data_IF_969605756352
#
_entry.id   IF_969605756352
#
_cell.length_a   1.000
_cell.length_b   1.000
_cell.length_c   1.000
_cell.angle_alpha   90.00
_cell.angle_beta   90.00
_cell.angle_gamma   90.00
#
_symmetry.space_group_name_H-M   'P 1'
#
loop_
_entity.id
_entity.type
_entity.pdbx_description
1 polymer ?
#
# COMPACT_ATOMS: atom_id res chain seq x y z
N UNK A 1 37.03 -15.99 27.29
CA UNK A 1 37.61 -14.31 26.77
C UNK A 1 36.30 -13.99 25.60
N UNK A 2 35.51 -13.68 26.17
CA UNK A 2 34.35 -12.38 25.36
C UNK A 2 35.07 -12.56 23.44
N UNK A 3 35.78 -12.87 22.81
CA UNK A 3 36.02 -12.13 21.74
C UNK A 3 34.94 -10.74 20.92
N UNK A 4 35.36 -9.63 21.60
CA UNK A 4 33.84 -8.62 21.00
C UNK A 4 33.84 -8.91 19.41
N UNK A 5 32.68 -9.08 18.80
CA UNK A 5 32.91 -9.04 17.67
C UNK A 5 32.51 -6.58 17.10
N UNK A 6 33.83 -6.96 16.63
CA UNK A 6 34.90 -5.75 15.89
C UNK A 6 33.13 -5.51 15.28
N UNK A 7 33.01 -4.11 15.22
CA UNK A 7 31.59 -3.20 14.58
C UNK A 7 32.75 -3.10 13.56
N UNK A 8 31.86 -4.09 12.45
CA UNK A 8 32.49 -3.86 11.25
C UNK A 8 32.42 -2.06 10.86
N UNK A 9 32.75 -1.30 10.99
CA UNK A 9 32.97 0.06 10.55
C UNK A 9 32.38 -0.01 8.65
N UNK A 10 31.57 0.40 8.25
CA UNK A 10 31.27 -0.01 7.19
C UNK A 10 32.19 1.41 6.51
N UNK A 11 33.49 0.52 5.41
CA UNK A 11 33.94 1.41 4.90
C UNK A 11 33.28 2.29 3.53
N UNK A 12 32.59 3.60 3.79
CA UNK A 12 31.74 4.14 3.12
C UNK A 12 32.37 4.19 1.90
N UNK A 13 32.36 3.37 0.48
CA UNK A 13 33.40 3.13 -0.68
C UNK A 13 32.47 4.53 -1.19
N UNK A 14 33.26 5.89 -1.72
CA UNK A 14 33.20 6.96 -1.96
C UNK A 14 31.95 7.08 -3.03
N UNK A 15 30.60 7.07 -2.87
CA UNK A 15 30.07 7.63 -3.50
C UNK A 15 29.92 9.21 -3.86
N UNK A 16 30.27 9.63 -5.40
CA UNK A 16 30.27 10.78 -5.09
C UNK A 16 29.26 11.61 -5.70
N UNK A 17 28.98 12.86 -5.19
CA UNK A 17 28.32 13.67 -6.14
C UNK A 17 28.58 13.89 -7.69
N UNK A 18 26.87 14.35 -8.19
CA UNK A 18 26.59 14.55 -9.61
C UNK A 18 25.76 15.77 -9.33
N UNK A 19 26.16 16.27 -10.82
CA UNK A 19 24.97 17.82 -10.80
C UNK A 19 24.24 17.66 -11.69
N UNK A 20 22.75 17.96 -11.74
CA UNK A 20 21.94 18.06 -12.77
C UNK A 20 22.16 17.89 -14.10
N UNK A 21 23.11 18.69 -14.19
CA UNK A 21 23.69 18.99 -15.97
C UNK A 21 24.45 17.78 -15.97
N UNK A 22 25.22 17.22 -15.20
CA UNK A 22 26.10 15.74 -15.94
C UNK A 22 24.75 14.77 -15.28
N UNK A 23 24.34 14.64 -14.81
CA UNK A 23 23.00 13.62 -15.11
C UNK A 23 21.98 13.54 -16.26
N UNK A 24 22.44 14.38 -17.01
CA UNK A 24 21.51 15.12 -18.64
C UNK A 24 22.57 14.22 -19.10
N UNK A 25 24.29 14.28 -19.29
CA UNK A 25 24.84 13.26 -19.60
C UNK A 25 24.97 12.09 -20.03
N UNK A 26 24.50 11.41 -18.52
CA UNK A 26 24.05 10.01 -18.57
C UNK A 26 23.11 9.53 -19.32
N UNK A 27 22.06 10.00 -19.18
CA UNK A 27 20.53 10.48 -20.10
C UNK A 27 21.04 9.83 -21.43
N UNK A 28 21.97 10.26 -22.15
CA UNK A 28 22.52 10.07 -23.52
C UNK A 28 22.92 8.29 -23.70
N UNK A 29 23.20 7.92 -22.87
CA UNK A 29 24.10 6.32 -22.63
C UNK A 29 22.75 5.23 -21.63
N UNK A 30 21.80 5.36 -21.56
CA UNK A 30 20.28 4.66 -20.85
C UNK A 30 21.02 3.26 -20.63
N UNK A 31 21.80 2.40 -21.80
CA UNK A 31 21.93 1.13 -21.15
C UNK A 31 23.40 0.88 -20.65
N UNK A 32 24.21 2.08 -19.96
CA UNK A 32 25.66 1.74 -19.63
C UNK A 32 24.86 2.21 -17.78
N UNK A 33 23.62 3.35 -17.82
CA UNK A 33 23.38 4.01 -17.03
C UNK A 33 22.32 4.02 -15.94
N UNK A 34 22.27 3.37 -14.85
CA UNK A 34 20.99 3.63 -14.12
C UNK A 34 21.17 4.76 -13.13
N UNK A 35 19.61 4.80 -12.87
CA UNK A 35 19.04 5.92 -11.93
C UNK A 35 17.77 5.18 -10.93
N UNK A 36 18.10 5.61 -9.58
CA UNK A 36 17.65 5.32 -8.80
C UNK A 36 17.43 6.13 -7.49
N UNK A 37 15.70 6.21 -8.24
CA UNK A 37 14.81 7.31 -6.53
C UNK A 37 14.88 6.72 -5.29
N UNK A 38 15.58 6.95 -4.51
CA UNK A 38 15.68 6.21 -2.96
C UNK A 38 14.41 6.87 -1.86
N UNK A 39 13.30 7.57 -2.74
CA UNK A 39 12.14 8.26 -1.69
C UNK A 39 11.42 7.31 -1.62
N UNK A 40 10.27 7.42 -0.77
CA UNK A 40 9.49 6.90 -0.85
C UNK A 40 8.39 6.79 -1.86
N UNK A 41 7.65 5.42 -2.23
CA UNK A 41 7.40 4.95 -3.66
C UNK A 41 6.54 6.10 -3.89
N UNK A 42 5.01 6.38 -2.64
CA UNK A 42 4.40 7.92 -3.00
C UNK A 42 5.20 9.13 -3.71
N UNK A 43 6.92 9.45 -3.15
CA UNK A 43 6.76 10.71 -3.74
C UNK A 43 7.19 10.49 -5.58
N UNK A 44 7.88 9.12 -5.64
CA UNK A 44 8.06 8.95 -6.82
C UNK A 44 7.48 9.14 -7.63
N UNK A 45 6.04 8.39 -7.33
CA UNK A 45 5.15 8.28 -8.25
C UNK A 45 4.32 9.47 -8.37
N UNK A 46 4.19 10.14 -7.49
CA UNK A 46 4.01 11.90 -7.59
C UNK A 46 4.76 12.56 -9.01
N UNK A 47 6.04 11.91 -8.98
CA UNK A 47 6.76 12.36 -10.73
C UNK A 47 8.22 12.27 -9.87
N UNK A 48 9.12 12.07 -10.64
CA UNK A 48 10.37 11.60 -10.48
C UNK A 48 11.07 11.65 -11.90
N UNK A 49 12.29 11.20 -11.97
CA UNK A 49 13.30 11.13 -13.24
C UNK A 49 13.12 10.53 -14.21
N UNK A 50 12.95 10.43 -15.41
CA UNK A 50 12.85 9.43 -16.18
C UNK A 50 13.56 8.69 -16.16
N UNK A 51 13.22 7.24 -16.57
CA UNK A 51 14.09 5.88 -16.33
C UNK A 51 14.23 5.85 -15.02
N UNK A 52 13.71 6.81 -14.06
CA UNK A 52 14.16 6.17 -12.37
C UNK A 52 13.58 5.01 -12.19
N UNK A 53 14.12 4.00 -11.62
CA UNK A 53 13.74 2.96 -10.71
C UNK A 53 13.83 2.93 -9.18
N UNK A 54 12.40 3.32 -8.82
CA UNK A 54 12.07 3.56 -7.21
C UNK A 54 12.59 2.17 -6.35
N UNK A 55 13.99 2.47 -5.78
CA UNK A 55 14.05 1.30 -4.25
C UNK A 55 14.21 2.51 -2.83
N UNK A 56 12.86 2.18 -2.04
CA UNK A 56 13.41 2.78 -0.80
C UNK A 56 13.76 1.89 0.18
N UNK A 57 13.97 2.33 1.15
CA UNK A 57 14.75 1.61 2.09
C UNK A 57 14.27 2.14 3.42
N UNK A 58 12.67 1.41 3.84
CA UNK A 58 11.85 1.96 5.04
C UNK A 58 13.05 1.96 6.23
N UNK A 59 12.67 3.01 7.42
CA UNK A 59 13.45 2.95 8.19
C UNK A 59 13.67 1.50 9.19
N UNK A 60 12.39 0.83 9.43
CA UNK A 60 12.77 -0.02 10.26
C UNK A 60 13.60 -1.12 9.82
N UNK A 61 13.51 -1.56 8.40
CA UNK A 61 14.48 -2.16 7.30
C UNK A 61 15.91 -1.74 7.88
N UNK A 62 15.93 -0.14 7.68
CA UNK A 62 17.64 0.71 7.87
C UNK A 62 17.74 -0.09 9.58
N UNK A 63 17.56 -0.18 10.41
CA UNK A 63 17.76 -0.79 11.25
C UNK A 63 18.39 -2.23 11.60
N UNK A 64 17.59 -2.79 10.89
CA UNK A 64 17.70 -4.50 10.72
C UNK A 64 19.12 -4.32 10.29
N UNK A 65 19.30 -3.90 8.60
CA UNK A 65 20.37 -3.91 7.94
C UNK A 65 21.84 -3.29 8.47
N UNK A 66 21.65 -2.21 9.51
CA UNK A 66 22.91 -2.19 9.97
C UNK A 66 23.21 -3.28 11.11
N UNK A 67 22.78 -4.10 11.59
CA UNK A 67 22.86 -5.21 12.43
C UNK A 67 23.52 -6.29 11.85
N UNK A 68 22.91 -6.70 10.80
CA UNK A 68 23.06 -8.10 9.95
C UNK A 68 24.07 -8.13 8.58
N UNK A 69 24.86 -8.85 7.93
CA UNK A 69 25.83 -8.41 6.79
C UNK A 69 24.36 -8.40 5.84
N UNK A 70 23.80 -7.62 4.96
CA UNK A 70 22.85 -7.17 4.06
C UNK A 70 23.10 -7.40 2.85
N UNK A 71 22.44 -8.99 2.11
CA UNK A 71 22.73 -8.47 0.42
C UNK A 71 21.48 -7.21 -0.10
N UNK A 72 21.59 -7.43 -1.39
CA UNK A 72 20.81 -6.56 -2.27
C UNK A 72 19.46 -6.89 -2.17
N UNK A 73 19.48 -8.19 -2.17
CA UNK A 73 18.48 -8.95 -2.49
C UNK A 73 17.40 -8.69 -0.75
N UNK A 74 18.14 -8.50 0.07
CA UNK A 74 16.94 -8.19 1.01
C UNK A 74 16.69 -6.55 1.35
N UNK A 75 17.08 -5.78 0.37
CA UNK A 75 16.31 -4.63 -0.06
C UNK A 75 15.73 -4.51 -1.19
N UNK A 76 15.81 -5.44 -2.29
CA UNK A 76 15.45 -5.24 -3.34
C UNK A 76 14.50 -6.60 -3.94
N UNK A 77 13.55 -7.09 -3.47
CA UNK A 77 12.65 -8.28 -3.43
C UNK A 77 12.30 -8.37 -5.22
N UNK A 78 12.71 -7.25 -6.42
CA UNK A 78 12.73 -7.48 -7.37
C UNK A 78 13.48 -8.54 -8.29
N UNK A 79 13.45 -9.57 -8.69
CA UNK A 79 14.58 -10.03 -9.50
C UNK A 79 14.82 -9.25 -10.79
N UNK A 80 13.87 -9.25 -11.36
CA UNK A 80 14.03 -8.35 -12.59
C UNK A 80 15.13 -6.98 -12.85
N UNK A 81 14.81 -6.20 -11.49
CA UNK A 81 15.36 -5.11 -11.04
C UNK A 81 16.80 -5.50 -10.66
N UNK A 82 17.21 -6.52 -9.83
CA UNK A 82 18.59 -6.59 -9.31
C UNK A 82 19.28 -7.30 -10.42
N UNK A 83 18.73 -7.98 -11.50
CA UNK A 83 19.24 -8.71 -12.65
C UNK A 83 20.11 -7.31 -13.27
N UNK A 84 19.32 -6.42 -13.48
CA UNK A 84 19.54 -4.88 -14.47
C UNK A 84 20.28 -4.50 -13.92
N UNK A 85 20.26 -3.96 -12.54
CA UNK A 85 21.24 -3.40 -11.70
C UNK A 85 22.86 -4.39 -11.70
N UNK A 86 22.76 -5.82 -12.10
CA UNK A 86 23.89 -6.74 -11.95
C UNK A 86 24.81 -7.02 -13.69
N UNK A 87 23.70 -6.44 -13.79
CA UNK A 87 24.28 -6.21 -16.08
C UNK A 87 25.60 -5.97 -15.69
N UNK A 88 26.45 -6.59 -16.59
CA UNK A 88 27.97 -5.83 -16.80
C UNK A 88 27.81 -4.70 -18.03
N UNK A 89 26.71 -4.39 -18.68
CA UNK A 89 26.86 -3.34 -19.06
C UNK A 89 26.38 -1.96 -18.26
N UNK A 90 25.56 -2.14 -17.35
CA UNK A 90 25.82 -0.78 -16.35
C UNK A 90 26.65 -0.52 -15.59
N UNK A 91 28.13 0.29 -15.88
CA UNK A 91 29.00 1.02 -15.31
C UNK A 91 28.56 2.05 -14.13
N UNK A 92 27.97 2.82 -14.63
CA UNK A 92 27.04 3.72 -13.11
C UNK A 92 25.85 3.26 -12.76
N UNK A 93 25.24 4.16 -11.71
CA UNK A 93 24.48 4.00 -10.73
C UNK A 93 24.32 5.56 -10.19
N UNK A 94 23.24 6.36 -10.36
CA UNK A 94 23.12 7.30 -9.66
C UNK A 94 21.74 7.03 -8.63
N UNK A 95 22.20 7.89 -7.63
CA UNK A 95 20.75 8.15 -6.52
C UNK A 95 20.43 9.36 -6.38
N UNK A 96 18.94 9.19 -6.19
CA UNK A 96 18.87 10.83 -5.55
C UNK A 96 17.72 10.66 -4.57
N UNK A 97 17.08 11.47 -3.24
CA UNK A 97 16.39 11.75 -2.69
C UNK A 97 15.54 12.93 -2.97
N UNK A 98 14.96 13.81 -2.16
CA UNK A 98 14.29 14.55 -2.27
C UNK A 98 14.58 16.24 -2.11
N UNK A 99 15.69 15.89 -1.81
CA UNK A 99 16.70 17.23 -1.83
C UNK A 99 17.13 17.49 -0.28
N UNK A 100 17.41 16.43 0.68
CA UNK A 100 18.22 17.06 2.03
C UNK A 100 19.32 17.53 1.82
N UNK A 101 19.97 18.68 2.26
CA UNK A 101 21.27 18.94 2.10
C UNK A 101 21.98 18.16 3.17
N UNK A 102 22.45 17.10 2.85
CA UNK A 102 23.12 16.15 3.47
C UNK A 102 24.04 15.77 2.41
N UNK A 103 25.26 16.13 2.89
CA UNK A 103 26.40 15.81 2.38
C UNK A 103 26.74 13.84 2.88
N UNK A 104 26.30 13.42 1.59
CA UNK A 104 25.99 11.97 1.66
C UNK A 104 27.64 10.90 2.36
N UNK A 105 29.00 12.31 2.38
CA UNK A 105 29.79 12.26 3.01
C UNK A 105 30.23 12.26 4.55
N UNK A 106 29.18 13.21 5.34
CA UNK A 106 30.24 13.13 6.68
C UNK A 106 28.69 13.00 7.81
N UNK A 107 27.34 12.67 7.68
CA UNK A 107 26.49 11.82 8.48
C UNK A 107 26.18 10.02 8.43
N UNK A 108 26.14 9.73 7.25
CA UNK A 108 26.45 8.00 7.54
C UNK A 108 24.77 7.59 7.53
N UNK A 109 24.31 8.45 8.31
CA UNK A 109 22.55 7.71 8.74
C UNK A 109 21.59 7.54 7.70
N UNK A 110 21.45 8.39 6.29
CA UNK A 110 20.32 8.60 5.57
C UNK A 110 20.43 7.46 4.81
N UNK A 111 19.07 7.39 3.87
CA UNK A 111 19.15 6.30 2.93
C UNK A 111 20.14 6.14 1.89
N UNK A 112 20.03 7.21 1.47
CA UNK A 112 21.13 7.10 0.53
C UNK A 112 22.22 6.70 0.66
N UNK A 113 22.80 7.05 1.55
CA UNK A 113 24.65 6.41 2.08
C UNK A 113 24.31 4.77 2.20
N UNK A 114 23.05 4.30 2.95
CA UNK A 114 23.30 3.23 3.31
C UNK A 114 22.79 2.19 1.90
N UNK A 115 21.72 2.50 0.89
CA UNK A 115 21.62 2.09 -0.18
C UNK A 115 23.15 1.90 -1.29
N UNK A 116 23.81 3.44 -1.26
CA UNK A 116 24.54 3.49 -2.38
C UNK A 116 26.19 2.98 -1.63
N UNK A 117 26.56 2.17 -0.04
CA UNK A 117 27.08 1.58 0.01
C UNK A 117 27.00 -0.17 -0.27
N UNK A 118 25.40 -0.48 -0.25
CA UNK A 118 25.61 -1.95 -0.68
C UNK A 118 25.55 -2.00 -1.76
N UNK A 119 24.97 -1.30 -2.70
CA UNK A 119 25.48 -0.85 -3.93
C UNK A 119 26.74 -1.14 -4.73
N UNK A 120 27.72 -0.10 -4.09
CA UNK A 120 28.85 -0.21 -4.37
C UNK A 120 29.56 -1.79 -3.70
N UNK A 121 29.12 -2.08 -2.37
CA UNK A 121 30.05 -3.19 -2.09
C UNK A 121 29.66 -4.36 -2.59
N UNK A 122 28.52 -4.78 -3.13
CA UNK A 122 27.98 -5.59 -3.58
C UNK A 122 28.31 -5.45 -5.35
N UNK A 123 28.34 -4.47 -6.02
CA UNK A 123 28.39 -4.57 -7.62
C UNK A 123 28.94 -4.40 -8.18
N UNK A 124 30.37 -3.31 -7.47
CA UNK A 124 31.69 -2.83 -7.75
C UNK A 124 31.34 -1.78 -8.77
N UNK A 125 30.55 -1.12 -9.12
CA UNK A 125 30.07 -0.11 -10.10
C UNK A 125 30.31 1.54 -9.47
N UNK A 126 29.95 2.33 -10.36
CA UNK A 126 30.62 3.70 -9.96
C UNK A 126 29.15 4.14 -9.44
N UNK A 127 29.24 4.49 -8.21
CA UNK A 127 27.99 4.91 -7.68
C UNK A 127 27.95 6.70 -7.06
N UNK A 128 26.91 7.30 -7.75
CA UNK A 128 26.82 8.77 -7.71
C UNK A 128 25.52 9.25 -6.88
N UNK A 129 25.63 10.50 -6.18
CA UNK A 129 23.65 10.84 -5.83
C UNK A 129 24.15 12.17 -6.54
N UNK A 130 22.91 12.47 -6.52
CA UNK A 130 22.17 14.00 -7.45
C UNK A 130 22.41 14.95 -6.18
N UNK A 131 23.59 15.84 -6.16
CA UNK A 131 22.72 17.09 -5.78
C UNK A 131 21.84 17.45 -5.99
N UNK A 132 21.46 18.17 -4.45
CA UNK A 132 20.17 18.90 -4.89
C UNK A 132 18.80 18.25 -5.02
N UNK A 133 18.97 16.64 -5.01
CA UNK A 133 18.04 15.96 -5.31
C UNK A 133 16.90 16.12 -6.43
N UNK A 134 15.66 15.75 -6.21
CA UNK A 134 14.12 15.79 -7.57
C UNK A 134 14.51 16.90 -7.33
N UNK A 135 13.81 17.42 -6.27
CA UNK A 135 13.42 19.18 -6.12
C UNK A 135 14.09 19.93 -7.21
N UNK A 136 15.46 19.99 -6.89
CA UNK A 136 16.28 20.77 -7.54
C UNK A 136 16.63 20.77 -9.31
N UNK A 137 16.51 18.74 -9.68
CA UNK A 137 16.57 18.85 -10.22
C UNK A 137 15.15 19.05 -11.13
N UNK A 138 14.12 18.77 -10.49
CA UNK A 138 12.83 19.24 -11.23
C UNK A 138 12.87 20.55 -11.52
N UNK A 139 13.36 21.06 -10.53
CA UNK A 139 12.97 23.05 -10.99
C UNK A 139 13.99 23.36 -12.17
N UNK A 140 15.27 22.67 -12.44
CA UNK A 140 15.55 22.81 -13.65
C UNK A 140 15.73 22.03 -14.68
N UNK A 141 14.88 20.87 -14.93
CA UNK A 141 14.75 20.20 -15.69
C UNK A 141 13.69 19.25 -16.19
N UNK A 142 12.39 19.83 -15.87
CA UNK A 142 11.25 19.67 -15.97
C UNK A 142 10.84 18.58 -16.89
N UNK A 143 11.27 18.30 -18.16
CA UNK A 143 11.19 17.90 -18.96
C UNK A 143 11.86 16.43 -18.97
N UNK A 144 12.70 16.44 -18.15
CA UNK A 144 13.36 15.07 -17.99
C UNK A 144 12.52 14.01 -16.57
N UNK A 145 11.23 14.84 -16.22
CA UNK A 145 10.80 14.54 -15.00
C UNK A 145 9.46 13.58 -15.76
N UNK A 146 9.10 12.33 -15.37
CA UNK A 146 7.85 12.04 -15.63
C UNK A 146 6.67 12.46 -14.46
N UNK A 147 5.57 12.17 -15.32
CA UNK A 147 4.41 13.01 -14.09
C UNK A 147 2.93 12.02 -14.19
N UNK A 148 2.37 11.13 -13.67
CA UNK A 148 0.89 10.98 -13.60
C UNK A 148 0.26 12.09 -13.68
N UNK A 149 -0.18 12.60 -15.13
CA UNK A 149 -1.23 13.13 -14.93
C UNK A 149 -2.29 12.74 -15.17
N UNK A 150 -3.18 13.43 -14.29
CA UNK A 150 -4.62 13.31 -13.95
C UNK A 150 -5.76 14.16 -15.43
N UNK A 151 -5.50 13.29 -16.45
CA UNK A 151 -6.08 14.24 -17.48
C UNK A 151 -7.15 14.83 -16.84
N UNK A 152 -7.38 16.11 -16.52
CA UNK A 152 -8.67 17.39 -16.62
C UNK A 152 -8.34 18.31 -17.95
N UNK A 153 -8.96 17.99 -18.86
CA UNK A 153 -9.25 19.07 -20.08
C UNK A 153 -8.41 19.87 -20.84
N UNK A 154 -8.08 20.31 -21.38
CA UNK A 154 -8.23 21.32 -22.60
C UNK A 154 -8.05 20.36 -24.21
N UNK A 155 -9.66 20.55 -24.54
CA UNK A 155 -10.00 20.84 -25.99
C UNK A 155 -10.15 21.82 -27.22
N UNK A 156 -8.98 22.19 -27.74
CA UNK A 156 -9.74 22.86 -29.05
C UNK A 156 -9.89 21.47 -30.05
N UNK A 157 -10.80 21.99 -31.38
CA UNK A 157 -11.12 21.14 -32.54
C UNK A 157 -10.18 21.45 -33.87
N UNK A 158 -9.82 19.89 -34.20
CA UNK A 158 -9.40 19.88 -35.45
C UNK A 158 -8.98 20.58 -36.39
N UNK A 159 -7.57 20.25 -36.87
CA UNK A 159 -7.44 19.71 -38.04
C UNK A 159 -5.68 19.01 -38.89
N UNK A 160 -5.82 18.44 -39.22
CA UNK A 160 -4.59 17.60 -40.05
C UNK A 160 -3.49 18.03 -39.87
N UNK A 161 -2.70 16.19 -40.27
CA UNK A 161 -1.66 15.69 -41.35
C UNK A 161 -0.58 15.72 -40.29
N UNK A 162 -0.33 14.32 -40.21
CA UNK A 162 0.91 13.84 -39.81
C UNK A 162 2.20 14.11 -40.30
N UNK A 163 3.41 13.50 -39.95
CA UNK A 163 3.99 12.25 -40.25
C UNK A 163 4.94 11.84 -39.00
N UNK A 164 5.03 10.50 -39.26
CA UNK A 164 5.77 9.29 -38.20
C UNK A 164 6.94 10.04 -37.64
N UNK A 165 7.31 8.74 -36.67
CA UNK A 165 8.39 8.11 -36.34
C UNK A 165 8.18 7.70 -34.91
N UNK A 166 8.81 6.36 -35.20
CA UNK A 166 9.47 5.36 -35.02
C UNK A 166 9.26 4.18 -34.84
N UNK A 167 8.92 2.79 -35.14
CA UNK A 167 8.79 1.43 -34.68
C UNK A 167 10.04 1.08 -34.17
N UNK A 168 9.84 0.27 -33.46
CA UNK A 168 10.68 -0.72 -32.84
C UNK A 168 10.29 -1.98 -32.42
N UNK A 169 9.91 -3.03 -33.28
CA UNK A 169 9.78 -4.23 -33.21
C UNK A 169 10.20 -5.05 -32.06
N UNK A 170 9.32 -5.09 -31.08
CA UNK A 170 9.62 -7.15 -30.28
C UNK A 170 8.55 -7.84 -30.65
N UNK A 171 9.02 -8.85 -31.37
CA UNK A 171 8.27 -9.69 -32.40
C UNK A 171 9.14 -10.90 -32.02
N UNK A 172 9.11 -12.01 -31.28
CA UNK A 172 8.01 -12.32 -30.54
C UNK A 172 8.54 -14.15 -30.21
N UNK A 173 8.11 -14.59 -29.18
CA UNK A 173 7.92 -16.01 -28.83
C UNK A 173 6.32 -15.88 -28.01
N UNK A 174 5.43 -15.73 -28.57
CA UNK A 174 3.65 -16.05 -27.93
C UNK A 174 3.46 -16.21 -26.42
N UNK A 175 3.19 -15.39 -25.90
CA UNK A 175 1.45 -15.05 -26.44
C UNK A 175 0.84 -13.42 -25.98
N UNK A 176 0.14 -13.01 -27.62
CA UNK A 176 -0.21 -11.94 -27.54
C UNK A 176 -1.34 -11.71 -27.01
N UNK A 177 -1.67 -10.73 -26.32
CA UNK A 177 -3.07 -9.83 -26.36
C UNK A 177 -2.87 -8.57 -25.33
N UNK A 178 -3.01 -7.45 -26.25
CA UNK A 178 -3.32 -6.60 -25.67
C UNK A 178 -3.79 -5.57 -24.46
N UNK A 179 -2.83 -5.26 -23.50
CA UNK A 179 -3.11 -4.74 -22.18
C UNK A 179 -4.52 -3.90 -21.83
N UNK A 180 -5.06 -3.20 -23.12
CA UNK A 180 -6.12 -2.63 -22.64
C UNK A 180 -7.68 -2.90 -22.86
N UNK A 181 -7.75 -3.80 -24.04
CA UNK A 181 -8.89 -4.74 -24.05
C UNK A 181 -9.19 -6.04 -23.57
N UNK A 182 -7.75 -7.01 -22.97
CA UNK A 182 -7.87 -8.04 -22.20
C UNK A 182 -8.20 -7.95 -20.93
N UNK A 183 -8.54 -6.44 -19.91
CA UNK A 183 -8.87 -6.67 -19.11
C UNK A 183 -10.26 -6.19 -18.90
N UNK A 184 -11.21 -5.76 -19.97
CA UNK A 184 -12.68 -6.31 -20.04
C UNK A 184 -13.02 -7.53 -19.82
N UNK A 185 -12.40 -8.41 -20.26
CA UNK A 185 -12.91 -9.89 -20.29
C UNK A 185 -12.93 -10.53 -18.94
N UNK A 186 -12.24 -10.39 -18.65
CA UNK A 186 -11.26 -10.84 -17.30
C UNK A 186 -12.57 -11.18 -15.92
N UNK A 187 -12.98 -12.25 -15.60
CA UNK A 187 -13.64 -12.12 -14.71
C UNK A 187 -13.71 -11.03 -13.31
N UNK A 188 -14.42 -10.86 -12.44
CA UNK A 188 -14.44 -10.35 -11.11
C UNK A 188 -13.31 -11.10 -9.97
N UNK A 189 -12.70 -10.50 -9.51
CA UNK A 189 -11.49 -11.07 -8.59
C UNK A 189 -11.74 -11.48 -7.34
N UNK A 190 -12.02 -12.46 -7.02
CA UNK A 190 -12.29 -12.89 -5.29
C UNK A 190 -11.19 -12.29 -4.46
N UNK A 191 -11.75 -11.87 -3.97
CA UNK A 191 -11.04 -10.85 -2.25
C UNK A 191 -10.89 -11.81 -1.20
N UNK A 192 -12.19 -12.40 -1.03
CA UNK A 192 -12.52 -13.22 -0.14
C UNK A 192 -13.88 -14.27 -0.47
N UNK A 193 -14.04 -15.13 -0.21
CA UNK A 193 -15.20 -16.26 -0.40
C UNK A 193 -16.16 -15.78 -0.65
N UNK A 194 -16.94 -14.31 -0.13
CA UNK A 194 -18.02 -13.78 0.09
C UNK A 194 -17.97 -12.27 -0.99
N UNK A 195 -16.60 -11.69 -0.88
CA UNK A 195 -15.94 -10.35 -1.67
C UNK A 195 -15.24 -10.41 -2.93
N UNK A 196 -15.57 -9.75 -3.98
CA UNK A 196 -15.00 -9.52 -5.65
C UNK A 196 -15.02 -8.56 -5.57
N UNK A 197 -13.89 -8.27 -6.18
CA UNK A 197 -13.85 -6.86 -6.86
C UNK A 197 -13.70 -6.65 -8.34
N UNK A 198 -14.66 -5.51 -9.35
CA UNK A 198 -14.35 -5.32 -10.28
C UNK A 198 -14.84 -4.10 -10.65
N UNK A 199 -15.14 -3.97 -12.05
CA UNK A 199 -15.14 -3.11 -13.02
C UNK A 199 -16.34 -2.49 -13.20
N UNK A 200 -16.70 -2.01 -14.45
CA UNK A 200 -18.31 -1.43 -14.99
C UNK A 200 -18.65 -2.26 -15.57
N UNK A 201 -17.81 -3.05 -16.52
CA UNK A 201 -18.11 -4.54 -17.51
C UNK A 201 -18.63 -5.31 -16.38
N UNK A 202 -17.69 -6.09 -15.32
CA UNK A 202 -18.26 -6.68 -14.42
C UNK A 202 -19.57 -6.81 -14.12
N UNK A 203 -20.33 -5.38 -13.48
CA UNK A 203 -21.27 -5.45 -13.32
C UNK A 203 -22.69 -5.11 -14.16
N UNK A 204 -22.47 -4.93 -14.74
CA UNK A 204 -23.01 -4.73 -16.05
C UNK A 204 -23.43 -6.61 -16.92
N UNK A 205 -22.65 -7.34 -16.56
CA UNK A 205 -23.22 -8.81 -16.90
C UNK A 205 -23.81 -9.25 -15.97
N UNK A 206 -25.35 -9.70 -16.05
CA UNK A 206 -25.56 -10.53 -15.34
C UNK A 206 -25.71 -12.30 -14.97
N UNK A 207 -24.88 -12.42 -16.30
CA UNK A 207 -24.25 -13.84 -16.06
C UNK A 207 -23.01 -14.30 -15.21
N UNK A 208 -22.56 -12.96 -14.97
CA UNK A 208 -21.52 -12.97 -14.39
C UNK A 208 -21.68 -13.06 -12.95
N UNK A 209 -22.70 -12.15 -12.55
CA UNK A 209 -23.23 -11.98 -11.62
C UNK A 209 -23.76 -13.46 -10.82
N UNK A 210 -24.54 -13.88 -11.91
CA UNK A 210 -25.59 -15.39 -11.18
C UNK A 210 -24.29 -16.69 -11.56
N UNK A 211 -23.39 -16.53 -11.69
CA UNK A 211 -22.54 -17.40 -12.05
C UNK A 211 -21.49 -17.15 -10.67
N UNK A 212 -21.20 -16.20 -10.28
CA UNK A 212 -20.25 -15.50 -9.29
C UNK A 212 -21.01 -15.99 -7.75
N UNK A 213 -22.62 -16.34 -7.87
CA UNK A 213 -23.60 -16.58 -6.86
C UNK A 213 -23.36 -15.48 -6.16
N UNK A 214 -23.66 -13.63 -7.04
CA UNK A 214 -23.71 -12.57 -5.90
C UNK A 214 -25.17 -12.29 -5.78
N UNK A 215 -25.49 -11.46 -4.51
CA UNK A 215 -26.16 -11.37 -3.88
C UNK A 215 -26.65 -9.87 -3.53
N UNK A 216 -25.22 -9.06 -3.69
CA UNK A 216 -25.61 -7.95 -3.54
C UNK A 216 -23.91 -7.05 -4.53
N UNK A 217 -24.39 -5.63 -4.89
CA UNK A 217 -23.38 -5.25 -5.63
C UNK A 217 -23.62 -3.49 -5.12
N UNK A 218 -21.78 -3.40 -4.71
CA UNK A 218 -21.26 -2.19 -4.61
C UNK A 218 -20.82 -1.15 -5.40
N UNK A 219 -21.43 -0.22 -5.77
CA UNK A 219 -20.66 0.90 -6.67
C UNK A 219 -20.40 1.95 -6.01
N UNK A 220 -19.48 1.93 -6.58
CA UNK A 220 -18.31 3.09 -5.91
C UNK A 220 -17.95 3.92 -7.31
N UNK A 221 -18.84 4.43 -7.93
CA UNK A 221 -19.13 5.49 -8.71
C UNK A 221 -20.67 6.96 -8.74
N UNK A 222 -20.17 7.97 -9.14
CA UNK A 222 -21.23 8.62 -9.28
C UNK A 222 -21.95 8.59 -10.68
N UNK A 223 -21.15 8.31 -11.70
CA UNK A 223 -21.69 8.39 -13.24
C UNK A 223 -22.20 6.47 -13.55
N UNK A 224 -21.73 5.78 -12.94
CA UNK A 224 -22.22 4.41 -13.63
C UNK A 224 -23.58 3.98 -12.77
N UNK A 225 -24.75 3.31 -13.55
CA UNK A 225 -26.07 2.69 -12.83
C UNK A 225 -26.03 2.00 -12.77
N UNK A 226 -27.05 1.37 -11.48
CA UNK A 226 -27.47 0.12 -11.55
C UNK A 226 -28.11 -0.82 -12.13
N UNK A 227 -27.12 -2.05 -12.69
CA UNK A 227 -28.51 -2.57 -14.33
C UNK A 227 -29.12 -3.59 -13.71
N UNK A 228 -29.45 -4.26 -12.64
CA UNK A 228 -30.34 -4.92 -12.24
C UNK A 228 -31.21 -4.69 -10.52
N UNK A 229 -31.19 -3.84 -10.94
CA UNK A 229 -32.10 -3.51 -9.59
C UNK A 229 -33.13 -4.28 -9.26
N UNK A 230 -34.00 -4.94 -8.33
CA UNK A 230 -34.78 -5.84 -8.08
C UNK A 230 -34.57 -7.21 -8.03
N UNK A 231 -33.51 -7.84 -8.61
CA UNK A 231 -32.20 -8.91 -8.79
C UNK A 231 -31.41 -8.78 -7.75
N UNK A 232 -30.57 -8.02 -7.35
CA UNK A 232 -29.63 -7.90 -6.62
C UNK A 232 -29.54 -6.83 -5.30
N UNK A 233 -29.23 -6.79 -4.08
CA UNK A 233 -29.50 -5.63 -3.01
C UNK A 233 -28.16 -4.78 -3.44
N UNK A 234 -28.49 -3.78 -4.10
CA UNK A 234 -27.32 -2.70 -4.09
C UNK A 234 -27.39 -1.51 -2.92
N UNK A 235 -25.47 -0.88 -3.12
CA UNK A 235 -25.15 -0.19 -2.14
C UNK A 235 -24.56 0.80 -3.28
N UNK A 236 -24.71 2.36 -3.03
CA UNK A 236 -24.07 3.52 -3.63
C UNK A 236 -23.38 4.04 -2.78
N UNK A 237 -22.04 4.23 -3.18
CA UNK A 237 -20.87 5.14 -2.91
C UNK A 237 -20.67 5.70 -3.10
N UNK A 238 -21.42 6.83 -3.79
CA UNK A 238 -21.18 8.13 -5.00
C UNK A 238 -19.80 9.11 -4.70
N UNK A 239 -19.11 8.67 -5.29
CA UNK A 239 -17.59 9.27 -5.11
C UNK A 239 -17.08 9.17 -6.54
N UNK A 240 -16.12 10.60 -6.64
CA UNK A 240 -15.23 10.76 -7.65
C UNK A 240 -14.02 10.25 -7.51
N UNK A 241 -12.97 9.90 -8.18
CA UNK A 241 -12.11 9.20 -8.63
C UNK A 241 -11.01 10.58 -8.88
N UNK A 242 -10.73 11.22 -7.48
CA UNK A 242 -9.99 12.68 -7.61
C UNK A 242 -9.47 13.03 -6.40
N UNK A 243 -8.60 13.93 -6.04
CA UNK A 243 -7.74 14.47 -4.96
C UNK A 243 -9.14 15.33 -4.36
N UNK A 244 -9.43 15.54 -4.10
CA UNK A 244 -10.30 16.29 -3.30
C UNK A 244 -11.69 15.27 -2.84
N UNK A 245 -11.83 14.18 -3.48
CA UNK A 245 -12.84 13.42 -2.83
C UNK A 245 -12.70 12.65 -1.19
N UNK A 246 -13.78 12.91 -0.65
CA UNK A 246 -13.84 12.11 0.35
C UNK A 246 -14.50 11.01 0.44
N UNK A 247 -13.88 9.64 0.37
CA UNK A 247 -14.37 8.33 0.10
C UNK A 247 -14.32 7.55 1.97
N UNK A 248 -13.33 8.45 2.84
CA UNK A 248 -13.28 8.05 3.82
C UNK A 248 -15.04 8.04 4.70
N UNK A 249 -15.67 8.72 4.45
CA UNK A 249 -16.99 8.86 5.24
C UNK A 249 -17.71 7.82 4.97
N UNK A 250 -17.70 7.11 4.01
CA UNK A 250 -18.08 5.73 3.29
C UNK A 250 -17.52 4.82 4.22
N UNK A 251 -16.64 4.28 4.80
CA UNK A 251 -15.50 3.22 5.18
C UNK A 251 -16.83 2.46 6.29
N UNK A 252 -17.40 3.13 6.92
CA UNK A 252 -17.97 2.03 8.05
C UNK A 252 -19.33 1.85 7.09
N UNK A 253 -20.23 2.60 6.57
CA UNK A 253 -20.77 1.84 5.75
C UNK A 253 -21.18 1.67 4.64
N UNK A 254 -19.58 1.05 4.14
CA UNK A 254 -19.11 -0.02 3.21
C UNK A 254 -18.46 -1.22 3.92
N UNK A 255 -18.22 -1.15 5.18
CA UNK A 255 -17.94 -1.99 6.17
C UNK A 255 -18.87 -2.95 6.69
N UNK A 256 -19.93 -1.96 6.70
CA UNK A 256 -21.34 -3.06 7.57
C UNK A 256 -21.98 -3.66 6.40
N UNK A 257 -22.35 -3.15 5.15
CA UNK A 257 -22.82 -3.66 4.36
C UNK A 257 -22.55 -4.86 3.93
N UNK A 258 -20.63 -5.03 3.41
CA UNK A 258 -20.35 -5.89 3.17
C UNK A 258 -20.59 -7.45 4.69
N UNK A 259 -20.41 -6.51 5.31
CA UNK A 259 -20.64 -7.91 7.05
C UNK A 259 -21.82 -8.35 6.60
N UNK A 260 -22.93 -7.60 6.60
CA UNK A 260 -23.68 -8.24 6.89
C UNK A 260 -24.57 -8.31 5.36
N UNK A 261 -24.15 -8.84 4.14
CA UNK A 261 -23.99 -9.50 3.24
C UNK A 261 -23.67 -10.97 3.63
N UNK A 262 -22.23 -10.85 4.10
CA UNK A 262 -21.35 -11.78 4.54
C UNK A 262 -22.00 -13.03 5.64
N UNK A 263 -22.74 -12.13 6.29
CA UNK A 263 -23.68 -12.51 7.68
C UNK A 263 -25.41 -13.24 7.51
N UNK A 264 -24.98 -13.27 5.52
CA UNK A 264 -26.69 -13.42 5.59
C UNK A 264 -25.93 -14.68 4.74
N UNK A 265 -25.03 -14.84 4.66
CA UNK A 265 -23.94 -16.29 3.58
C UNK A 265 -24.47 -15.65 2.00
N UNK A 266 -24.51 -14.50 1.41
CA UNK A 266 -24.08 -13.82 0.64
C UNK A 266 -22.90 -13.49 -0.05
N UNK A 267 -23.03 -13.09 -1.22
CA UNK A 267 -21.95 -12.36 -1.54
C UNK A 267 -22.01 -11.21 -2.07
N UNK A 268 -20.73 -10.23 -2.39
CA UNK A 268 -20.57 -8.80 -2.64
C UNK A 268 -19.33 -8.80 -3.59
N UNK A 269 -20.04 -8.13 -4.79
CA UNK A 269 -19.11 -7.41 -6.03
C UNK A 269 -19.06 -6.12 -5.45
N UNK A 270 -17.73 -5.36 -5.35
CA UNK A 270 -17.78 -4.13 -5.14
C UNK A 270 -16.95 -3.48 -6.73
N UNK A 271 -17.46 -2.62 -7.03
CA UNK A 271 -16.76 -2.08 -8.27
C UNK A 271 -17.03 -0.25 -8.40
N UNK A 272 -16.19 -0.21 -9.16
CA UNK A 272 -16.16 1.51 -10.00
C UNK A 272 -16.25 1.43 -11.24
N UNK A 273 -15.41 2.09 -12.06
CA UNK A 273 -15.55 2.08 -13.16
C UNK A 273 -14.10 1.56 -13.92
N UNK A 274 -13.33 1.63 -13.56
CA UNK A 274 -11.99 0.51 -14.19
C UNK A 274 -11.29 -0.61 -12.84
N UNK A 275 -11.91 -0.57 -12.02
CA UNK A 275 -11.73 -1.49 -10.84
C UNK A 275 -10.37 -1.20 -10.47
N UNK A 276 -9.80 0.02 -10.43
CA UNK A 276 -8.14 0.10 -9.84
C UNK A 276 -8.56 0.79 -8.62
N UNK A 277 -9.03 1.99 -8.18
CA UNK A 277 -8.91 2.75 -7.55
C UNK A 277 -9.79 3.14 -5.93
N UNK A 278 -11.17 3.54 -6.26
CA UNK A 278 -12.23 3.56 -5.20
C UNK A 278 -12.73 2.46 -4.97
N UNK A 279 -12.89 1.65 -6.34
CA UNK A 279 -13.49 -0.23 -5.57
C UNK A 279 -12.50 -0.26 -4.52
N UNK A 280 -11.39 -0.56 -4.88
CA UNK A 280 -9.83 -1.31 -4.47
C UNK A 280 -9.98 -0.58 -2.91
N UNK A 281 -10.03 0.54 -2.79
CA UNK A 281 -9.96 1.46 -1.98
C UNK A 281 -10.84 0.94 -0.59
N UNK A 282 -12.30 0.54 -1.33
CA UNK A 282 -13.13 -0.03 -0.41
C UNK A 282 -12.82 -1.14 0.02
N UNK A 283 -12.32 -2.38 -0.76
CA UNK A 283 -11.73 -3.33 -0.44
C UNK A 283 -10.53 -3.23 0.51
N UNK A 284 -9.44 -2.36 0.77
CA UNK A 284 -8.60 -2.31 1.90
C UNK A 284 -9.30 -2.00 3.07
N UNK A 285 -10.14 -0.96 3.00
CA UNK A 285 -11.18 -0.34 4.06
C UNK A 285 -11.26 -1.39 5.02
N UNK A 286 -12.22 -2.67 4.26
CA UNK A 286 -12.61 -3.37 4.76
C UNK A 286 -11.54 -4.49 5.91
N UNK A 287 -10.81 -5.06 5.02
CA UNK A 287 -9.72 -6.05 5.20
C UNK A 287 -8.79 -5.12 6.35
N UNK A 288 -8.52 -4.13 7.01
CA UNK A 288 -8.03 -3.85 7.67
C UNK A 288 -9.29 -3.54 8.81
N UNK A 289 -10.51 -2.85 8.38
CA UNK A 289 -11.61 -3.26 9.37
C UNK A 289 -11.74 -4.32 10.36
N UNK A 290 -11.92 -5.62 9.38
CA UNK A 290 -12.48 -6.96 9.58
C UNK A 290 -11.52 -7.92 9.97
N UNK A 291 -10.25 -7.77 9.20
CA UNK A 291 -9.19 -8.72 9.30
C UNK A 291 -7.90 -8.48 10.17
N UNK A 292 -7.94 -7.06 10.25
CA UNK A 292 -6.71 -6.33 11.44
C UNK A 292 -5.67 -6.42 10.44
N UNK A 293 -5.36 -6.11 9.05
CA UNK A 293 -4.52 -6.00 9.07
C UNK A 293 -4.22 -4.54 8.63
N UNK A 294 -2.95 -4.60 8.16
CA UNK A 294 -2.24 -2.54 8.46
C UNK A 294 -2.90 -2.86 6.43
N UNK A 295 -2.14 -1.35 6.69
CA UNK A 295 -2.73 -1.06 5.24
C UNK A 295 -1.94 -1.67 4.42
N UNK A 296 -0.46 -1.72 4.89
CA UNK A 296 0.36 -2.66 3.63
C UNK A 296 0.19 -3.74 3.49
N UNK A 297 -0.74 -4.60 4.51
CA UNK A 297 -1.04 -5.76 4.19
C UNK A 297 -2.06 -6.24 3.47
N UNK A 298 -3.22 -5.39 3.94
CA UNK A 298 -4.40 -5.28 2.85
C UNK A 298 -4.06 -4.81 1.56
N UNK A 299 -3.38 -3.91 1.24
CA UNK A 299 -2.44 -3.74 0.28
C UNK A 299 -1.96 -4.97 -0.89
N UNK A 300 -1.18 -5.39 -0.39
CA UNK A 300 0.04 -7.15 -0.86
C UNK A 300 -1.20 -7.31 -1.14
N UNK A 301 -2.28 -7.90 0.07
CA UNK A 301 -3.12 -8.75 -0.17
C UNK A 301 -4.32 -8.87 -1.23
N UNK A 302 -4.10 -7.36 -1.88
CA UNK A 302 -5.36 -7.18 -2.74
C UNK A 302 -4.91 -7.16 -4.23
N UNK A 303 -2.85 -6.85 -4.19
CA UNK A 303 -2.50 -6.14 -5.10
C UNK A 303 -2.01 -8.00 -6.06
N UNK A 304 -2.50 -8.39 -4.94
CA UNK A 304 -1.50 -10.09 -5.53
C UNK A 304 -2.38 -10.84 -6.41
N UNK A 305 -3.97 -10.81 -5.92
CA UNK A 305 -4.91 -10.64 -6.41
C UNK A 305 -5.65 -10.04 -7.69
N UNK A 306 -5.17 -8.57 -7.88
CA UNK A 306 -5.27 -7.95 -8.84
C UNK A 306 -4.38 -6.65 -9.05
N UNK A 307 -3.74 -7.13 -10.00
CA UNK A 307 -2.08 -6.35 -10.09
C UNK A 307 -2.47 -4.80 -10.51
N UNK A 308 -3.27 -4.64 -11.19
CA UNK A 308 -3.80 -3.71 -11.55
C UNK A 308 -4.23 -2.37 -10.55
N UNK A 309 -4.38 -2.69 -9.05
CA UNK A 309 -5.26 -2.01 -8.52
C UNK A 309 -3.68 -0.78 -8.24
N UNK A 310 -4.21 0.23 -7.62
CA UNK A 310 -3.89 1.51 -7.95
C UNK A 310 -4.52 2.81 -7.05
N UNK A 311 -5.28 2.61 -6.02
CA UNK A 311 -5.76 3.58 -5.21
C UNK A 311 -5.31 5.19 -5.30
N UNK A 312 -5.86 6.25 -5.37
CA UNK A 312 -5.13 7.49 -5.63
C UNK A 312 -4.74 8.17 -4.72
N UNK A 313 -3.67 8.37 -4.49
CA UNK A 313 -2.77 9.28 -3.39
C UNK A 313 -4.06 9.90 -2.10
N UNK A 314 -4.66 10.51 -2.74
CA UNK A 314 -5.68 11.18 -1.73
C UNK A 314 -6.25 9.86 -0.72
N UNK A 315 -6.65 8.94 -1.58
CA UNK A 315 -7.38 7.72 -0.96
C UNK A 315 -6.65 6.93 0.34
N UNK A 316 -5.21 7.21 -0.27
CA UNK A 316 -4.26 6.23 0.72
C UNK A 316 -4.16 7.17 1.70
N UNK A 317 -4.11 8.36 1.52
CA UNK A 317 -3.94 9.32 2.81
C UNK A 317 -5.33 8.99 4.12
N UNK A 318 -6.85 8.86 3.45
CA UNK A 318 -7.39 8.57 4.04
C UNK A 318 -7.60 6.95 4.66
N UNK A 319 -7.11 5.85 4.03
CA UNK A 319 -6.74 4.80 4.49
C UNK A 319 -5.77 4.75 5.09
N UNK A 320 -4.63 5.53 5.57
CA UNK A 320 -3.50 5.93 6.60
C UNK A 320 -5.09 6.24 7.69
N UNK A 321 -5.40 7.58 7.60
CA UNK A 321 -6.34 8.00 8.53
C UNK A 321 -7.15 6.43 9.29
N UNK A 322 -7.69 5.54 8.73
CA UNK A 322 -8.56 4.76 8.71
C UNK A 322 -7.97 3.32 9.61
N UNK A 323 -6.61 3.74 9.15
CA UNK A 323 -5.97 2.38 9.86
C UNK A 323 -5.45 2.85 11.27
N UNK A 324 -5.16 4.25 11.52
CA UNK A 324 -5.08 4.97 13.32
C UNK A 324 -6.25 4.75 13.80
N UNK A 325 -7.33 4.92 13.29
CA UNK A 325 -8.83 4.67 13.90
C UNK A 325 -8.92 3.32 14.11
N UNK A 326 -9.22 2.34 13.31
CA UNK A 326 -9.11 0.97 13.53
C UNK A 326 -8.12 0.60 14.79
N UNK A 327 -7.13 0.98 15.04
CA UNK A 327 -5.85 0.86 15.89
C UNK A 327 -6.40 1.34 17.78
N UNK A 328 -7.22 2.31 17.38
CA UNK A 328 -7.12 2.98 18.39
C UNK A 328 -8.49 2.68 18.92
N UNK A 329 -9.51 1.75 17.91
CA UNK A 329 -11.37 1.56 18.72
C UNK A 329 -10.78 -0.41 18.94
N UNK A 330 -9.56 -1.10 18.46
CA UNK A 330 -9.27 -2.24 18.82
C UNK A 330 -8.63 -2.21 20.08
N UNK A 331 -7.30 -1.40 20.29
CA UNK A 331 -6.70 -0.80 21.89
C UNK A 331 -8.04 -0.51 22.90
N UNK A 332 -9.32 0.28 22.62
CA UNK A 332 -9.97 0.69 23.36
C UNK A 332 -11.38 -0.59 23.84
N UNK A 333 -11.19 -1.79 23.03
CA UNK A 333 -12.30 -2.58 23.17
C UNK A 333 -11.40 -3.88 24.01
N UNK A 334 -9.98 -3.42 24.27
CA UNK A 334 -9.06 -4.64 24.51
C UNK A 334 -9.61 -4.86 26.18
N UNK A 335 -9.59 -6.08 26.74
CA UNK A 335 -10.06 -6.21 28.24
C UNK A 335 -9.18 -5.71 29.66
N UNK A 336 -8.33 -5.19 29.13
CA UNK A 336 -7.37 -5.13 30.06
C UNK A 336 -7.54 -3.24 30.59
N UNK A 337 -8.28 -2.32 29.94
CA UNK A 337 -8.85 -0.97 30.77
C UNK A 337 -10.03 -1.11 31.31
N UNK A 338 -10.83 -2.28 31.48
CA UNK A 338 -11.90 -2.03 32.69
C UNK A 338 -11.65 -2.62 33.89
N UNK A 339 -10.82 -1.82 34.26
CA UNK A 339 -10.87 -2.22 36.34
C UNK A 339 -10.51 -0.74 37.00
N UNK A 340 -11.69 -0.42 37.70
CA UNK A 340 -11.48 0.94 38.64
C UNK A 340 -10.61 0.81 39.30
N UNK A 341 -9.66 1.68 39.74
CA UNK A 341 -8.69 1.05 40.46
C UNK A 341 -8.63 1.45 41.77
N UNK A 342 -8.71 0.59 42.99
CA UNK A 342 -9.09 0.96 44.77
C UNK A 342 -7.94 1.98 44.98
N UNK A 343 -9.60 3.07 45.58
CA UNK A 343 -8.66 4.29 46.51
C UNK A 343 -7.77 3.24 47.20
N UNK A 344 -6.86 4.25 48.10
CA UNK A 344 -6.19 3.93 49.08
C UNK A 344 -7.03 3.62 50.48
N UNK A 345 -6.56 2.84 50.94
CA UNK A 345 -7.01 2.79 52.72
C UNK A 345 -5.84 1.56 52.79
N UNK A 346 -5.74 2.38 54.15
CA UNK A 346 -4.33 1.89 54.76
C UNK A 346 -4.13 0.48 55.49
N UNK A 347 -3.08 -0.09 55.67
CA UNK A 347 -2.10 -0.99 56.23
C UNK A 347 -2.24 -0.63 58.08
N UNK A 348 -3.23 -1.29 58.40
CA UNK A 348 -2.46 -1.90 59.98
C UNK A 348 -2.92 -3.59 59.48
N UNK A 349 -1.68 -3.83 60.55
CA UNK A 349 -1.09 -5.32 60.28
C UNK A 349 -1.40 -5.58 61.47
N UNK A 350 -1.62 -6.68 61.97
CA UNK A 350 -1.79 -7.88 62.80
C UNK A 350 -1.92 -9.22 62.46
N UNK A 351 -0.33 -9.92 62.71
CA UNK A 351 -0.13 -11.14 62.47
C UNK A 351 -0.84 -11.94 64.00
N UNK A 352 -1.54 -13.25 63.35
CA UNK A 352 -1.11 -14.38 64.25
C UNK A 352 -2.11 -15.75 63.85
N UNK A 353 -1.91 -16.60 63.46
CA UNK A 353 -1.71 -18.02 64.16
C UNK A 353 -2.90 -18.48 64.19
N UNK A 354 -2.72 -19.63 63.06
CA UNK A 354 -3.11 -21.30 63.39
C UNK A 354 -4.46 -22.11 62.99
N UNK A 355 -4.01 -23.25 62.69
CA UNK A 355 -5.20 -24.51 62.94
C UNK A 355 -6.27 -23.91 62.02
N UNK A 356 -6.01 -25.39 60.77
CA UNK A 356 -6.45 -26.91 60.63
C UNK A 356 -7.88 -27.29 61.25
N UNK A 357 -8.21 -28.40 60.32
CA UNK A 357 -9.75 -28.06 59.30
C UNK A 357 -11.02 -28.92 59.48
N UNK A 358 -12.05 -28.60 58.46
CA UNK A 358 -13.26 -29.58 58.41
C UNK A 358 -14.41 -29.22 59.12
N UNK A 359 -15.31 -29.30 57.52
CA UNK A 359 -16.89 -30.26 57.73
C UNK A 359 -17.69 -29.07 56.25
N UNK A 360 -18.02 -30.16 55.62
CA UNK A 360 -19.47 -29.91 54.95
C UNK A 360 -20.43 -30.32 55.94
N UNK A 361 -21.61 -30.16 55.47
CA UNK A 361 -22.20 -29.81 54.38
C UNK A 361 -23.86 -28.95 53.87
N UNK A 362 -24.26 -29.07 52.55
CA UNK A 362 -25.37 -28.61 52.54
C UNK A 362 -26.06 -27.92 52.20
N UNK A 363 -27.17 -27.63 50.99
CA UNK A 363 -28.45 -27.23 50.47
C UNK A 363 -28.11 -25.75 49.38
N UNK A 364 -28.18 -25.85 48.42
CA UNK A 364 -29.96 -25.85 47.66
C UNK A 364 -30.42 -24.77 48.06
N UNK A 365 -30.51 -23.80 47.10
CA UNK A 365 -32.00 -23.42 46.68
C UNK A 365 -31.52 -22.28 45.31
N UNK A 366 -32.70 -22.83 44.68
CA UNK A 366 -32.80 -22.64 43.69
C UNK A 366 -33.60 -20.83 43.73
N UNK A 367 -33.06 -19.91 42.76
CA UNK A 367 -34.77 -19.13 42.34
C UNK A 367 -34.47 -18.78 40.65
N UNK A 368 -34.95 -19.05 39.83
CA UNK A 368 -35.15 -18.19 38.20
C UNK A 368 -36.10 -17.29 38.70
N UNK A 369 -35.79 -15.93 37.69
CA UNK A 369 -36.80 -14.78 37.80
C UNK A 369 -36.51 -14.27 35.88
N UNK A 370 -37.53 -15.19 35.15
CA UNK A 370 -37.76 -14.18 34.11
C UNK A 370 -38.89 -12.88 34.39
N UNK A 371 -38.32 -11.75 33.75
CA UNK A 371 -39.20 -11.28 33.77
C UNK A 371 -39.42 -10.49 32.01
N UNK A 372 -40.92 -10.34 31.22
CA UNK A 372 -41.32 -10.26 30.58
C UNK A 372 -41.65 -8.74 29.95
N UNK A 373 -41.44 -8.95 28.52
CA UNK A 373 -41.91 -7.67 27.71
C UNK A 373 -43.42 -7.18 27.51
N UNK A 374 -43.16 -5.93 28.08
CA UNK A 374 -44.17 -4.93 27.50
C UNK A 374 -43.89 -3.75 26.73
N UNK A 375 -44.63 -3.77 25.40
CA UNK A 375 -44.58 -2.56 25.04
C UNK A 375 -46.10 -1.77 25.31
N UNK A 376 -46.30 -0.58 24.84
CA UNK A 376 -47.52 -0.17 24.79
C UNK A 376 -47.39 1.40 23.54
N UNK A 377 -48.13 1.58 22.66
CA UNK A 377 -48.78 2.45 21.61
C UNK A 377 -48.38 3.24 20.71
#
# INVERSE_FOLDING_TARGET
MYTGSKMKIMNYTRISPITSTALLDLFKQPDTNKIIDCRSYTAYNSGHVKQAINICCPTLLRRRLRKTSASLETLISCQTTLNSLRDSKVKTIVLYDDGAQVDVTESGNNTLSLIGSMLAEELKKKIYYLKGGFQEFKAKHASMCEWTQSSSRDLPRMAGRGPASLHLDFNQKNDKETSDEADAKTAPVEILPFLYLGNESHCASREVLEKLGVTAVMNVSKTINNHFQGSFLYKNVPVDDSYNADISRWFRVAVDFIDSVETSGGKVLIHCQAGISRSATICLAYLMSKRQYTLEQAYEYVKARRSVISPNFHFMGQLLNWERENRALNAAMSPDKLSPSPSQCGLFSYSNMATTPDSRPSSLHTNSCFVTVSTPT
#
